data_IF_620868550731
#
_entry.id   IF_620868550731
#
_cell.length_a   1.000
_cell.length_b   1.000
_cell.length_c   1.000
_cell.angle_alpha   90.00
_cell.angle_beta   90.00
_cell.angle_gamma   90.00
#
_symmetry.space_group_name_H-M   'P 1'
#
loop_
_entity.id
_entity.type
_entity.pdbx_description
1 polymer ?
#
# COMPACT_ATOMS: atom_id res chain seq x y z
N UNK A 1 14.56 11.50 -21.43
CA UNK A 1 14.38 10.59 -22.37
C UNK A 1 13.27 11.80 -23.68
N UNK A 2 12.74 12.47 -23.23
CA UNK A 2 12.18 12.83 -24.27
C UNK A 2 10.14 12.39 -24.05
N UNK A 3 10.25 11.43 -22.76
CA UNK A 3 9.18 11.06 -23.29
C UNK A 3 8.67 11.26 -21.75
N UNK A 4 7.09 11.60 -21.68
CA UNK A 4 6.51 11.58 -20.20
C UNK A 4 6.26 10.29 -19.18
N UNK A 5 6.44 10.53 -18.08
CA UNK A 5 6.54 9.41 -17.70
C UNK A 5 5.02 8.46 -17.70
N UNK A 6 3.75 9.02 -17.93
CA UNK A 6 2.68 8.11 -18.30
C UNK A 6 2.53 7.17 -19.40
N UNK A 7 3.89 8.12 -20.57
CA UNK A 7 3.58 6.83 -21.68
C UNK A 7 4.10 5.59 -21.34
N UNK A 8 5.47 5.61 -20.68
CA UNK A 8 6.23 4.56 -20.83
C UNK A 8 5.49 3.78 -20.33
N UNK A 9 5.31 4.22 -18.80
CA UNK A 9 4.41 3.65 -17.38
C UNK A 9 3.43 2.65 -17.78
N UNK A 10 2.49 3.28 -18.61
CA UNK A 10 0.99 3.34 -19.09
C UNK A 10 1.48 1.84 -19.78
N UNK A 11 2.24 1.87 -20.84
CA UNK A 11 2.59 0.70 -22.07
C UNK A 11 3.31 -0.74 -21.27
N UNK A 12 4.07 -0.36 -20.21
CA UNK A 12 4.09 -1.34 -19.09
C UNK A 12 3.43 -2.06 -18.35
N UNK A 13 2.38 -1.37 -17.42
CA UNK A 13 1.36 -1.38 -16.65
C UNK A 13 0.38 -2.14 -17.41
N UNK A 14 0.45 -1.89 -18.93
CA UNK A 14 -1.11 -2.78 -19.37
C UNK A 14 -0.55 -4.54 -19.52
N UNK A 15 0.42 -5.15 -19.31
CA UNK A 15 0.81 -6.34 -18.94
C UNK A 15 1.18 -7.30 -17.85
N UNK A 16 0.71 -6.08 -16.66
CA UNK A 16 1.16 -6.69 -15.15
C UNK A 16 -0.08 -7.42 -14.82
N UNK A 17 0.08 -8.63 -13.73
CA UNK A 17 -0.84 -8.98 -13.13
C UNK A 17 -1.35 -8.31 -11.89
N UNK A 18 -0.26 -7.82 -11.19
CA UNK A 18 -0.39 -6.99 -10.10
C UNK A 18 0.52 -5.51 -10.62
N UNK A 19 -0.23 -4.66 -10.03
CA UNK A 19 0.52 -3.39 -9.81
C UNK A 19 -0.08 -2.63 -8.47
N UNK A 20 1.40 -2.30 -8.39
CA UNK A 20 1.64 -1.68 -6.64
C UNK A 20 1.83 0.00 -7.54
N UNK A 21 1.62 0.42 -6.09
CA UNK A 21 2.06 2.05 -6.21
C UNK A 21 1.15 2.88 -4.77
N UNK A 22 2.17 3.89 -4.76
CA UNK A 22 0.83 5.35 -4.11
C UNK A 22 0.47 5.88 -5.00
N UNK A 23 -0.20 6.64 -3.79
CA UNK A 23 -1.39 8.06 -4.69
C UNK A 23 -1.14 8.87 -5.88
N UNK A 24 0.04 8.90 -5.94
CA UNK A 24 0.79 9.76 -6.96
C UNK A 24 1.57 9.53 -7.96
N UNK A 25 2.13 7.92 -7.90
CA UNK A 25 2.44 7.25 -8.98
C UNK A 25 1.34 6.98 -9.85
N UNK A 26 0.38 6.25 -9.38
CA UNK A 26 -1.37 6.21 -9.97
C UNK A 26 -1.54 7.31 -10.71
N UNK A 27 -1.67 8.62 -10.21
CA UNK A 27 -2.27 9.72 -10.74
C UNK A 27 -1.39 10.22 -11.84
N UNK A 28 0.09 9.84 -11.93
CA UNK A 28 1.23 10.11 -13.23
C UNK A 28 0.91 9.05 -13.85
N UNK A 29 0.94 7.68 -13.38
CA UNK A 29 0.38 6.36 -14.65
C UNK A 29 -0.84 6.69 -15.47
N UNK A 30 -1.63 7.10 -14.72
CA UNK A 30 -3.42 6.84 -15.46
C UNK A 30 -3.46 8.44 -15.65
N UNK A 31 -3.28 9.42 -15.26
CA UNK A 31 -3.78 11.16 -15.18
C UNK A 31 -5.26 10.94 -14.28
N UNK A 32 -5.33 9.70 -13.59
CA UNK A 32 -7.22 9.96 -12.77
C UNK A 32 -6.43 10.19 -11.37
N UNK A 33 -7.29 11.54 -10.78
CA UNK A 33 -6.72 12.01 -9.47
C UNK A 33 -7.44 11.14 -8.27
N UNK A 34 -6.40 10.70 -7.50
CA UNK A 34 -6.29 9.86 -6.51
C UNK A 34 -7.44 10.62 -5.32
N UNK A 35 -7.55 9.33 -4.56
CA UNK A 35 -8.74 9.67 -3.65
C UNK A 35 -7.87 10.53 -2.29
N UNK A 36 -8.10 11.57 -2.41
CA UNK A 36 -6.79 12.33 -0.76
C UNK A 36 -7.31 11.10 0.53
N UNK A 37 -6.36 11.20 1.02
CA UNK A 37 -6.34 10.23 2.56
C UNK A 37 -5.72 11.25 3.61
N UNK A 38 -6.64 11.88 4.48
CA UNK A 38 -6.07 13.12 5.22
C UNK A 38 -6.43 12.03 6.84
N UNK A 39 -6.21 11.13 7.03
CA UNK A 39 -6.27 10.59 8.68
C UNK A 39 -5.07 10.88 9.41
N UNK A 40 -5.75 12.00 10.48
CA UNK A 40 -4.17 12.18 11.72
C UNK A 40 -4.10 11.08 12.77
N UNK A 41 -5.28 10.31 12.72
CA UNK A 41 -4.62 8.92 13.40
C UNK A 41 -5.25 7.79 12.96
N UNK A 42 -5.24 6.71 13.95
CA UNK A 42 -6.01 5.22 13.34
C UNK A 42 -7.31 5.11 13.58
N UNK A 43 -7.99 6.50 14.11
CA UNK A 43 -9.43 6.26 14.22
C UNK A 43 -10.27 6.75 12.82
N UNK A 44 -9.25 7.09 12.10
CA UNK A 44 -10.01 7.53 10.78
C UNK A 44 -10.55 6.37 10.17
N UNK A 45 -12.23 7.06 9.39
CA UNK A 45 -12.86 6.33 8.84
C UNK A 45 -12.71 6.80 7.24
N UNK A 46 -12.01 5.48 6.74
CA UNK A 46 -11.85 5.60 5.05
C UNK A 46 -13.03 5.52 4.17
N UNK A 47 -13.24 6.25 2.98
CA UNK A 47 -14.22 6.46 2.11
C UNK A 47 -14.09 5.27 1.13
N UNK A 48 -14.49 4.05 1.66
CA UNK A 48 -14.37 2.49 1.00
C UNK A 48 -15.00 2.75 0.00
N UNK A 49 -16.20 3.27 -0.52
CA UNK A 49 -17.19 3.43 -1.72
C UNK A 49 -16.46 4.09 -2.84
N UNK A 50 -15.74 5.35 -2.44
CA UNK A 50 -14.64 6.52 -3.12
C UNK A 50 -13.41 5.43 -3.78
N UNK A 51 -12.86 5.02 -3.17
CA UNK A 51 -11.96 3.60 -3.31
C UNK A 51 -12.14 3.04 -4.34
N UNK A 52 -13.31 1.93 -3.90
CA UNK A 52 -13.31 1.17 -4.92
C UNK A 52 -14.09 1.32 -6.73
N UNK A 53 -14.48 2.95 -6.48
CA UNK A 53 -15.12 3.54 -7.48
C UNK A 53 -13.85 3.76 -8.37
N UNK A 54 -12.96 4.19 -7.54
CA UNK A 54 -11.60 4.84 -7.83
C UNK A 54 -10.75 3.57 -8.69
N UNK A 55 -10.39 2.55 -7.91
CA UNK A 55 -9.74 1.17 -8.64
C UNK A 55 -10.81 0.49 -9.92
N UNK A 56 -12.25 0.82 -9.58
CA UNK A 56 -13.11 0.18 -11.39
C UNK A 56 -12.41 1.49 -12.55
N UNK A 57 -12.55 2.42 -11.96
CA UNK A 57 -11.94 3.12 -13.07
C UNK A 57 -10.42 3.02 -13.64
N UNK A 58 -9.65 2.77 -12.18
CA UNK A 58 -8.52 2.16 -13.22
C UNK A 58 -7.94 1.03 -14.08
N UNK A 59 -8.84 0.00 -12.97
CA UNK A 59 -9.36 -0.98 -14.42
C UNK A 59 -9.60 -1.32 -15.85
N UNK A 60 -10.05 -0.05 -15.86
CA UNK A 60 -10.22 0.45 -17.33
C UNK A 60 -9.15 0.90 -18.28
N UNK A 61 -8.26 1.09 -17.59
CA UNK A 61 -6.95 1.26 -18.24
C UNK A 61 -6.14 0.02 -18.03
N UNK A 62 -6.23 -0.73 -17.26
CA UNK A 62 -5.11 -2.24 -17.42
C UNK A 62 -6.02 -3.23 -16.90
N UNK A 63 -6.89 -3.67 -17.75
CA UNK A 63 -7.94 -4.82 -18.08
C UNK A 63 -7.07 -6.29 -17.74
N UNK A 64 -6.18 -6.29 -18.38
CA UNK A 64 -5.33 -7.65 -17.45
C UNK A 64 -5.27 -7.66 -16.32
N UNK A 65 -4.83 -6.61 -15.45
CA UNK A 65 -4.51 -6.38 -14.30
C UNK A 65 -5.44 -7.32 -13.13
N UNK A 66 -4.93 -8.48 -12.30
CA UNK A 66 -5.62 -8.89 -11.41
C UNK A 66 -5.89 -8.66 -10.14
N UNK A 67 -4.80 -7.66 -9.49
CA UNK A 67 -5.04 -7.07 -8.41
C UNK A 67 -3.81 -6.02 -8.34
N UNK A 68 -4.99 -4.72 -8.09
CA UNK A 68 -4.51 -3.61 -7.96
C UNK A 68 -4.03 -3.22 -6.30
N UNK A 69 -2.65 -2.66 -6.04
CA UNK A 69 -2.24 -2.83 -4.57
C UNK A 69 -1.27 -1.32 -4.43
N UNK A 70 -2.51 -0.59 -3.08
CA UNK A 70 -1.72 0.61 -3.41
C UNK A 70 -1.19 0.94 -1.49
N UNK A 71 0.21 1.52 -0.74
CA UNK A 71 0.28 2.12 0.43
C UNK A 71 -0.19 3.35 0.10
N UNK A 72 -1.16 3.83 1.10
CA UNK A 72 -1.95 5.10 1.16
C UNK A 72 -1.29 5.66 2.24
N UNK A 73 -0.32 7.02 2.44
CA UNK A 73 -0.16 7.49 3.16
C UNK A 73 -0.40 9.37 3.28
N UNK A 74 -0.33 9.56 4.86
CA UNK A 74 -0.80 10.85 5.14
C UNK A 74 0.40 11.90 6.03
N UNK A 75 1.46 12.13 5.66
CA UNK A 75 2.15 13.30 6.03
C UNK A 75 2.17 14.04 6.60
N UNK A 76 2.24 13.79 7.89
CA UNK A 76 1.19 14.97 9.28
C UNK A 76 2.47 15.94 9.17
N UNK A 77 3.94 15.06 9.61
CA UNK A 77 5.25 15.72 10.09
C UNK A 77 6.17 14.70 9.21
N UNK A 78 7.27 15.71 9.57
CA UNK A 78 8.85 14.90 8.95
C UNK A 78 8.94 13.78 9.67
N UNK A 79 8.35 13.36 10.76
CA UNK A 79 8.61 12.35 11.91
C UNK A 79 7.31 11.66 12.20
N UNK A 80 5.97 11.67 11.10
CA UNK A 80 4.86 11.31 11.73
C UNK A 80 4.15 11.44 10.34
N UNK A 81 3.51 9.81 10.12
CA UNK A 81 2.92 9.45 9.33
C UNK A 81 1.48 8.63 10.11
N UNK A 82 0.21 8.96 8.84
CA UNK A 82 -0.86 7.48 9.00
C UNK A 82 -0.32 6.46 7.58
N UNK A 83 -0.62 5.72 8.16
CA UNK A 83 -0.08 4.59 6.80
C UNK A 83 -1.93 3.51 6.54
N UNK A 84 -1.88 3.38 5.28
CA UNK A 84 -3.36 2.30 5.52
C UNK A 84 -2.79 1.76 4.08
N UNK A 85 -3.07 0.06 3.96
CA UNK A 85 -3.18 -0.50 2.30
C UNK A 85 -4.46 -0.73 2.19
N UNK A 86 -4.63 -0.53 0.64
CA UNK A 86 -5.73 -0.98 -0.19
C UNK A 86 -5.40 -1.80 -1.02
N UNK A 87 -6.48 -3.12 -1.29
CA UNK A 87 -5.97 -4.09 -2.46
C UNK A 87 -7.86 -3.51 -3.05
N UNK A 88 -7.53 -3.83 -4.54
CA UNK A 88 -8.29 -4.34 -5.43
C UNK A 88 -8.29 -5.53 -6.20
N UNK A 89 -9.06 -6.28 -5.77
CA UNK A 89 -8.77 -7.69 -6.79
C UNK A 89 -10.36 -7.57 -7.74
N UNK A 90 -9.66 -7.52 -8.97
CA UNK A 90 -10.43 -7.25 -10.24
C UNK A 90 -11.17 -8.42 -10.80
N UNK A 91 -11.15 -9.61 -10.01
CA UNK A 91 -11.57 -10.97 -10.48
C UNK A 91 -12.96 -10.68 -10.02
N UNK A 92 -12.83 -10.89 -8.58
CA UNK A 92 -14.29 -10.64 -7.24
C UNK A 92 -14.80 -9.31 -7.25
N UNK A 93 -14.00 -7.97 -7.83
CA UNK A 93 -14.60 -7.15 -7.89
C UNK A 93 -14.38 -6.80 -5.86
N UNK A 94 -13.69 -6.87 -5.37
CA UNK A 94 -14.06 -7.18 -3.88
C UNK A 94 -12.42 -5.61 -3.76
N UNK A 95 -12.86 -4.81 -2.47
CA UNK A 95 -11.70 -3.87 -1.79
C UNK A 95 -11.69 -4.24 -0.73
N UNK A 96 -10.18 -4.31 -0.71
CA UNK A 96 -9.51 -5.04 0.79
C UNK A 96 -8.67 -3.96 1.42
N UNK A 97 -8.86 -3.42 2.72
CA UNK A 97 -8.47 -2.51 3.73
C UNK A 97 -7.48 -3.02 4.65
N UNK A 98 -6.73 -2.10 5.16
CA UNK A 98 -5.84 -2.77 6.65
C UNK A 98 -6.47 -1.92 7.26
N UNK A 99 -6.31 -2.03 8.58
CA UNK A 99 -6.30 -1.19 9.87
C UNK A 99 -5.30 0.39 9.41
N UNK A 100 -5.63 1.21 10.04
CA UNK A 100 -4.36 2.73 9.79
C UNK A 100 -3.31 2.28 11.16
N UNK A 101 -2.22 2.61 10.67
CA UNK A 101 -0.90 2.47 11.47
C UNK A 101 -1.02 4.26 11.94
N UNK A 102 -0.73 4.14 12.58
CA UNK A 102 -0.52 5.97 13.68
C UNK A 102 1.33 5.87 13.86
N UNK A 103 2.57 6.26 13.10
CA UNK A 103 3.65 5.65 12.50
C UNK A 103 4.50 7.38 13.75
N UNK A 104 4.81 7.27 15.18
CA UNK A 104 5.20 8.38 15.84
C UNK A 104 6.42 7.64 16.41
N UNK A 105 7.69 8.31 16.62
CA UNK A 105 8.45 9.01 15.36
C UNK A 105 8.74 7.82 14.36
N UNK A 106 9.04 8.77 13.34
CA UNK A 106 9.24 7.76 12.03
C UNK A 106 10.95 7.66 12.54
N UNK A 107 11.85 7.02 12.28
CA UNK A 107 13.01 7.37 12.64
C UNK A 107 13.86 7.16 10.95
N UNK A 108 13.87 6.61 9.85
CA UNK A 108 13.99 7.01 8.60
C UNK A 108 12.98 5.90 7.95
N UNK A 109 12.36 6.90 6.68
CA UNK A 109 11.42 6.67 5.49
C UNK A 109 11.72 5.66 4.55
N UNK A 110 13.06 5.38 4.47
CA UNK A 110 13.89 4.68 3.01
C UNK A 110 13.57 3.38 3.08
N UNK A 111 13.17 2.63 2.00
CA UNK A 111 12.82 1.23 1.45
C UNK A 111 11.50 0.93 2.09
N UNK A 112 10.73 1.80 2.86
CA UNK A 112 9.59 1.56 3.26
C UNK A 112 8.30 1.21 2.25
N UNK A 113 8.38 1.85 0.98
CA UNK A 113 7.73 1.27 -0.33
C UNK A 113 8.32 -0.23 -0.88
N UNK A 114 9.45 -0.38 -0.47
CA UNK A 114 10.11 -1.74 -1.17
C UNK A 114 10.09 -2.92 -0.48
N UNK A 115 9.62 -2.11 1.32
CA UNK A 115 9.28 -3.21 2.27
C UNK A 115 7.72 -4.23 1.60
N UNK A 116 6.52 -2.96 1.50
CA UNK A 116 5.45 -2.96 1.03
C UNK A 116 5.66 -4.04 0.18
N UNK A 117 5.95 -3.53 -0.68
CA UNK A 117 6.11 -4.60 -2.10
C UNK A 117 6.86 -6.04 -1.88
N UNK A 118 7.82 -6.40 -1.20
CA UNK A 118 8.53 -7.30 -0.91
C UNK A 118 7.29 -8.36 0.21
N UNK A 119 7.18 -7.70 1.09
CA UNK A 119 6.55 -8.59 1.99
C UNK A 119 4.77 -8.85 1.59
N UNK A 120 4.08 -8.26 0.34
CA UNK A 120 2.97 -8.75 -0.04
C UNK A 120 3.83 -10.07 -1.22
N UNK A 121 4.78 -9.90 -1.68
CA UNK A 121 5.00 -10.45 -2.58
C UNK A 121 5.50 -12.43 -2.29
N UNK A 122 5.87 -12.15 -0.71
CA UNK A 122 6.11 -12.85 -0.18
C UNK A 122 4.76 -13.71 0.88
N UNK A 123 4.19 -12.86 1.03
CA UNK A 123 2.31 -13.33 1.66
C UNK A 123 1.76 -14.08 0.63
N UNK A 124 1.86 -13.39 -0.71
CA UNK A 124 1.14 -14.02 -1.73
C UNK A 124 1.41 -15.26 -2.09
N UNK A 125 2.53 -15.79 -2.19
CA UNK A 125 3.66 -16.42 -2.19
C UNK A 125 3.20 -17.87 -0.96
N UNK A 126 2.80 -17.58 -0.05
CA UNK A 126 2.14 -18.01 1.03
C UNK A 126 1.26 -18.31 1.59
N UNK A 127 -0.06 -17.43 1.13
CA UNK A 127 -1.30 -17.10 1.18
C UNK A 127 -1.82 -16.46 0.27
N UNK A 128 -1.71 -17.24 -0.61
CA UNK A 128 -2.40 -16.85 -2.43
C UNK A 128 -3.88 -16.44 -2.42
N UNK A 129 -4.46 -17.65 -1.41
CA UNK A 129 -6.20 -17.25 -1.76
C UNK A 129 -6.74 -16.07 0.14
N UNK A 130 -6.01 -15.51 0.77
CA UNK A 130 -6.11 -14.65 1.48
C UNK A 130 -5.40 -13.63 1.19
N UNK A 131 -6.54 -12.54 0.40
CA UNK A 131 -6.18 -11.43 0.36
C UNK A 131 -5.66 -10.08 1.30
N UNK A 132 -6.81 -10.11 2.13
CA UNK A 132 -7.08 -9.38 3.59
C UNK A 132 -5.63 -9.96 4.50
N UNK A 133 -4.64 -11.50 4.47
CA UNK A 133 -4.16 -11.19 5.13
C UNK A 133 -3.00 -10.96 4.28
N UNK A 134 -2.67 -11.49 3.27
CA UNK A 134 -1.38 -10.57 2.24
C UNK A 134 -1.51 -9.12 2.32
N UNK A 135 -2.17 -8.29 2.61
CA UNK A 135 -2.21 -7.04 2.71
C UNK A 135 -1.92 -6.45 4.02
N UNK A 136 -2.52 -7.10 4.63
CA UNK A 136 -2.30 -6.69 6.20
C UNK A 136 -1.02 -7.35 6.83
N UNK A 137 -0.48 -8.37 6.10
CA UNK A 137 1.16 -8.14 6.05
C UNK A 137 2.07 -7.34 5.84
N UNK A 138 1.76 -7.07 4.62
CA UNK A 138 2.66 -6.14 3.94
C UNK A 138 2.52 -4.89 4.25
N UNK A 139 1.32 -4.05 4.55
CA UNK A 139 1.49 -2.74 5.53
C UNK A 139 1.70 -3.19 6.78
N UNK A 140 1.94 -4.25 7.55
CA UNK A 140 2.77 -4.16 9.00
C UNK A 140 4.54 -4.34 8.82
N UNK A 141 4.75 -4.99 7.90
CA UNK A 141 6.46 -4.72 7.27
C UNK A 141 6.56 -3.14 7.16
N UNK A 142 6.04 -2.68 5.96
CA UNK A 142 6.23 -1.44 5.69
C UNK A 142 6.02 -0.45 7.16
N UNK A 143 5.26 -0.28 8.02
CA UNK A 143 4.56 -0.30 8.91
C UNK A 143 5.98 -0.21 10.24
N UNK A 144 6.78 -1.61 10.14
CA UNK A 144 7.80 -1.67 10.79
C UNK A 144 8.89 -0.64 10.40
N UNK A 145 8.98 -1.27 9.04
CA UNK A 145 10.24 -0.46 8.45
C UNK A 145 10.64 0.98 9.03
N UNK A 146 9.61 1.92 9.18
CA UNK A 146 9.56 3.44 9.36
C UNK A 146 10.47 3.36 10.74
N UNK A 147 10.74 2.06 11.66
CA UNK A 147 11.23 2.15 12.62
C UNK A 147 12.85 1.12 12.75
N UNK A 148 13.12 1.00 11.51
CA UNK A 148 14.62 0.79 11.42
C UNK A 148 15.87 1.32 10.67
N UNK A 149 16.59 2.38 10.75
CA UNK A 149 17.27 3.03 10.13
C UNK A 149 17.92 2.38 8.66
N UNK A 150 18.09 3.33 7.86
CA UNK A 150 18.68 2.50 6.48
C UNK A 150 17.46 1.99 5.95
N UNK A 151 18.05 2.09 4.35
CA UNK A 151 17.16 1.12 3.43
C UNK A 151 16.98 -0.78 3.25
N UNK A 152 17.77 -1.36 3.85
CA UNK A 152 17.11 -2.67 4.40
C UNK A 152 16.00 -2.58 5.25
N UNK A 153 15.24 -3.56 5.09
CA UNK A 153 14.24 -4.44 5.96
C UNK A 153 14.76 -5.41 6.27
N UNK A 154 15.08 -5.22 8.09
CA UNK A 154 15.96 -6.06 9.23
C UNK A 154 14.44 -6.36 10.03
N UNK A 155 13.48 -5.97 10.22
CA UNK A 155 12.66 -7.07 10.46
C UNK A 155 12.31 -8.68 10.01
N UNK A 156 11.79 -9.48 10.80
CA UNK A 156 11.91 -10.78 10.92
C UNK A 156 10.06 -10.89 10.84
N UNK A 157 9.68 -12.02 9.97
CA UNK A 157 8.22 -12.45 9.55
C UNK A 157 7.38 -12.44 10.68
N UNK A 158 8.39 -12.75 12.15
CA UNK A 158 7.32 -12.96 13.49
C UNK A 158 6.99 -11.50 13.83
N UNK A 159 8.36 -10.73 13.54
CA UNK A 159 7.63 -9.30 14.46
C UNK A 159 6.55 -8.59 13.70
N UNK A 160 6.52 -9.50 11.97
CA UNK A 160 5.26 -8.32 11.35
C UNK A 160 4.09 -9.21 11.67
N UNK A 161 3.64 -10.40 11.75
CA UNK A 161 2.81 -11.20 12.28
C UNK A 161 2.26 -10.58 13.95
N UNK A 162 3.10 -10.42 14.86
CA UNK A 162 2.72 -10.02 15.98
C UNK A 162 1.93 -8.68 15.84
N UNK A 163 2.72 -7.77 15.29
CA UNK A 163 2.48 -6.24 15.06
C UNK A 163 1.04 -6.15 13.93
N UNK A 164 1.06 -7.18 13.14
CA UNK A 164 -0.26 -6.90 12.10
C UNK A 164 -1.91 -7.46 12.96
N UNK A 165 -1.54 -8.39 13.97
CA UNK A 165 -2.38 -9.14 15.20
C UNK A 165 -2.66 -8.59 16.21
N UNK A 166 -1.90 -7.17 16.75
CA UNK A 166 -1.96 -6.23 17.72
C UNK A 166 -3.10 -5.48 17.60
N UNK A 167 -3.80 -5.31 18.63
CA UNK A 167 -4.72 -4.29 19.10
C UNK A 167 -4.71 -2.84 18.91
N UNK A 168 -4.26 -1.90 18.20
CA UNK A 168 -4.35 -0.73 17.71
C UNK A 168 -3.16 -0.28 16.37
N UNK A 169 -3.47 1.21 16.76
CA UNK A 169 -2.79 1.30 15.25
C UNK A 169 -1.27 1.86 15.68
N UNK A 170 -1.01 2.08 16.87
CA UNK A 170 0.86 2.04 17.38
C UNK A 170 2.14 0.88 17.44
N UNK A 171 2.83 1.23 16.36
CA UNK A 171 3.75 0.13 15.92
C UNK A 171 3.95 -0.48 18.13
N UNK A 172 4.13 -1.62 17.74
CA UNK A 172 4.56 -1.68 18.95
C UNK A 172 5.83 -3.01 18.65
N UNK A 173 7.14 -2.43 18.83
CA UNK A 173 8.97 -2.98 19.25
C UNK A 173 8.69 -3.41 21.00
#
# INVERSE_FOLDING_TARGET
>A
YGLQPRDVLYRMMQYSDIIFGDQNEWEVASGERHIPFEALDADYEMDREAYLAYFRRMHQFFPKCKKMVMAVRNQIASSHHTLTGVLYDTQTDTLYTTKIYDIQPIIDPMGVGDAFIAAYLHANLKWANDNQKCLDFSLSASALKNTVPGDQNLVSEEEIIVNMTSSGGRIQR
#
